data_IF_006992878032
#
_entry.id   IF_006992878032
#
_cell.length_a   1.000
_cell.length_b   1.000
_cell.length_c   1.000
_cell.angle_alpha   90.00
_cell.angle_beta   90.00
_cell.angle_gamma   90.00
#
_symmetry.space_group_name_H-M   'P 1'
#
loop_
_entity.id
_entity.type
_entity.pdbx_description
1 polymer ?
#
# COMPACT_ATOMS: atom_id res chain seq x y z
N UNK A 1 -15.74 -48.42 86.87
CA UNK A 1 -14.25 -48.14 86.56
C UNK A 1 -14.05 -46.85 85.14
N UNK A 2 -13.71 -46.33 85.28
CA UNK A 2 -13.40 -44.96 84.99
C UNK A 2 -13.07 -44.75 83.22
N UNK A 3 -13.05 -43.47 82.67
CA UNK A 3 -11.99 -42.76 81.69
C UNK A 3 -13.11 -41.50 80.87
N UNK A 4 -12.82 -40.45 81.35
CA UNK A 4 -11.90 -39.21 80.79
C UNK A 4 -12.13 -38.97 79.44
N UNK A 5 -12.01 -37.66 78.73
CA UNK A 5 -11.82 -36.16 79.41
C UNK A 5 -12.10 -35.23 78.45
N UNK A 6 -12.45 -33.86 78.39
CA UNK A 6 -11.81 -32.94 78.02
C UNK A 6 -12.48 -31.94 76.99
N UNK A 7 -13.32 -31.36 77.27
CA UNK A 7 -13.34 -29.93 76.37
C UNK A 7 -12.99 -29.57 75.23
N UNK A 8 -13.60 -28.98 74.62
CA UNK A 8 -13.22 -27.57 74.39
C UNK A 8 -14.39 -27.02 73.39
N UNK A 9 -14.51 -25.45 74.09
CA UNK A 9 -15.23 -24.76 73.26
C UNK A 9 -14.92 -24.16 72.19
N UNK A 10 -15.53 -24.07 70.97
CA UNK A 10 -15.05 -22.96 69.84
C UNK A 10 -16.05 -22.13 69.65
N UNK A 11 -16.99 -21.00 70.18
CA UNK A 11 -17.50 -20.21 69.41
C UNK A 11 -16.52 -19.85 68.81
N UNK A 12 -16.97 -20.17 67.23
CA UNK A 12 -17.20 -19.41 65.68
C UNK A 12 -18.01 -18.24 65.98
N UNK A 13 -17.12 -16.83 65.97
CA UNK A 13 -17.91 -15.97 65.12
C UNK A 13 -17.34 -15.42 63.88
N UNK A 14 -18.55 -15.52 62.87
CA UNK A 14 -18.41 -13.58 62.20
C UNK A 14 -19.05 -14.09 61.20
N UNK A 15 -20.26 -13.24 61.12
CA UNK A 15 -21.23 -12.41 59.54
C UNK A 15 -20.24 -12.18 58.71
N UNK A 16 -20.08 -13.68 58.08
CA UNK A 16 -19.42 -13.31 56.56
C UNK A 16 -20.05 -12.57 55.95
N UNK A 17 -20.42 -11.19 56.16
CA UNK A 17 -20.87 -10.44 54.47
C UNK A 17 -20.59 -11.06 53.33
N UNK A 18 -20.61 -12.02 52.67
CA UNK A 18 -20.57 -12.21 51.59
C UNK A 18 -20.98 -11.05 50.84
N UNK A 19 -20.29 -10.03 50.07
CA UNK A 19 -20.80 -8.87 48.91
C UNK A 19 -20.88 -9.96 47.78
N UNK A 20 -21.95 -11.27 47.61
CA UNK A 20 -22.88 -11.65 46.80
C UNK A 20 -23.66 -10.51 46.00
N UNK A 21 -22.55 -9.56 45.21
CA UNK A 21 -23.34 -9.20 43.92
C UNK A 21 -24.43 -9.58 43.24
N UNK A 22 -25.59 -9.17 43.66
CA UNK A 22 -26.93 -10.48 43.00
C UNK A 22 -27.46 -9.09 42.01
N UNK A 23 -26.80 -9.19 40.76
CA UNK A 23 -27.24 -8.23 39.65
C UNK A 23 -28.13 -9.39 39.37
N UNK A 24 -29.23 -8.56 39.06
CA UNK A 24 -30.36 -8.90 37.97
C UNK A 24 -30.13 -9.09 36.68
N UNK A 25 -30.50 -10.69 35.59
CA UNK A 25 -30.13 -10.30 34.28
C UNK A 25 -30.40 -8.60 34.05
N UNK A 26 -31.74 -8.33 34.25
CA UNK A 26 -31.72 -7.39 33.47
C UNK A 26 -30.68 -6.06 33.78
N UNK A 27 -30.04 -5.63 34.58
CA UNK A 27 -29.19 -5.02 35.35
C UNK A 27 -28.15 -5.22 34.45
N UNK A 28 -27.30 -6.39 34.42
CA UNK A 28 -26.43 -7.53 33.87
C UNK A 28 -26.67 -6.64 32.22
N UNK A 29 -27.67 -6.99 31.57
CA UNK A 29 -27.95 -6.59 30.14
C UNK A 29 -28.34 -5.41 29.73
N UNK A 30 -28.63 -4.20 30.98
CA UNK A 30 -28.67 -3.07 30.53
C UNK A 30 -27.36 -2.33 30.68
N UNK A 31 -25.94 -3.27 31.74
CA UNK A 31 -24.71 -2.89 31.58
C UNK A 31 -24.08 -2.95 30.27
N UNK A 32 -24.59 -4.01 29.97
CA UNK A 32 -23.88 -5.50 28.29
C UNK A 32 -24.30 -3.76 27.36
N UNK A 33 -24.87 -3.24 27.38
CA UNK A 33 -25.95 -2.39 26.34
C UNK A 33 -25.17 -1.05 26.41
N UNK A 34 -24.76 -0.75 27.01
CA UNK A 34 -24.23 0.45 28.06
C UNK A 34 -22.64 0.42 27.57
N UNK A 35 -22.02 -0.33 28.00
CA UNK A 35 -20.96 -1.10 27.13
C UNK A 35 -20.96 -1.52 25.40
N UNK A 36 -21.53 -1.99 25.50
CA UNK A 36 -21.80 -1.85 23.47
C UNK A 36 -21.95 -0.80 22.92
N UNK A 37 -23.13 -0.08 23.55
CA UNK A 37 -22.89 1.49 22.79
C UNK A 37 -21.44 2.30 23.37
N UNK A 38 -20.85 2.56 24.44
CA UNK A 38 -19.60 3.65 24.93
C UNK A 38 -18.94 2.74 23.46
N UNK A 39 -18.18 1.69 23.59
CA UNK A 39 -17.17 0.52 22.83
C UNK A 39 -17.51 1.02 21.47
N UNK A 40 -18.79 0.60 20.83
CA UNK A 40 -19.70 1.23 19.83
C UNK A 40 -19.09 2.15 19.12
N UNK A 41 -19.69 3.21 20.22
CA UNK A 41 -19.21 4.98 19.87
C UNK A 41 -17.89 5.27 19.83
N UNK A 42 -16.52 4.66 20.59
CA UNK A 42 -15.17 4.83 20.73
C UNK A 42 -15.04 4.41 19.80
N UNK A 43 -15.27 3.24 19.28
CA UNK A 43 -14.91 2.44 18.08
C UNK A 43 -15.12 3.16 16.64
N UNK A 44 -16.30 4.15 16.55
CA UNK A 44 -16.73 4.98 15.69
C UNK A 44 -15.28 6.03 15.50
N UNK A 45 -15.27 6.60 16.65
CA UNK A 45 -14.93 8.12 16.96
C UNK A 45 -13.21 7.79 16.51
N UNK A 46 -12.63 6.73 17.13
CA UNK A 46 -11.13 6.29 16.97
C UNK A 46 -10.14 6.85 15.41
N UNK A 47 -10.16 7.81 15.51
CA UNK A 47 -9.29 8.19 14.46
C UNK A 47 -8.57 7.25 13.58
N UNK A 48 -8.56 6.25 12.54
CA UNK A 48 -7.64 5.43 12.03
C UNK A 48 -6.87 6.31 11.14
N UNK A 49 -5.62 5.99 11.15
CA UNK A 49 -4.51 6.36 9.63
C UNK A 49 -4.65 5.57 9.23
N UNK A 50 -4.63 5.59 7.69
CA UNK A 50 -4.12 4.94 6.90
C UNK A 50 -2.82 5.17 5.92
N UNK A 51 -2.00 4.62 5.56
CA UNK A 51 -0.63 4.12 4.92
C UNK A 51 -0.91 3.42 3.69
N UNK A 52 -1.50 4.76 2.55
CA UNK A 52 -2.03 4.12 0.97
C UNK A 52 -0.65 4.04 0.04
N UNK A 53 -0.32 3.29 -0.73
CA UNK A 53 1.01 3.14 -2.03
C UNK A 53 0.14 2.66 -2.71
N UNK A 54 0.38 3.00 -3.95
CA UNK A 54 -0.02 2.73 -5.73
C UNK A 54 1.26 2.81 -6.00
N UNK A 55 1.24 1.42 -7.19
CA UNK A 55 2.94 0.75 -7.86
C UNK A 55 2.00 0.61 -9.06
N UNK A 56 2.90 0.32 -10.05
CA UNK A 56 2.95 0.16 -11.32
C UNK A 56 3.80 -1.45 -11.58
N UNK A 57 3.32 -2.54 -12.57
CA UNK A 57 4.31 -3.17 -13.35
C UNK A 57 3.77 -3.79 -14.13
N UNK A 58 4.87 -4.49 -14.67
CA UNK A 58 4.24 -5.22 -16.17
C UNK A 58 4.85 -6.28 -16.02
N UNK A 59 3.95 -7.60 -16.25
CA UNK A 59 4.57 -9.58 -16.20
C UNK A 59 3.86 -9.62 -17.34
N UNK A 60 4.55 -11.14 -18.02
CA UNK A 60 3.98 -11.90 -18.68
C UNK A 60 2.13 -11.92 -18.34
N UNK A 61 1.99 -12.51 -19.10
CA UNK A 61 0.09 -13.43 -18.84
C UNK A 61 0.59 -14.58 -18.20
N UNK A 62 1.15 -15.37 -19.01
CA UNK A 62 1.89 -16.82 -18.10
C UNK A 62 2.10 -16.42 -16.93
N UNK A 63 2.80 -15.69 -16.26
CA UNK A 63 2.99 -15.27 -14.80
C UNK A 63 1.98 -15.00 -14.29
N UNK A 64 0.77 -13.74 -14.93
CA UNK A 64 -0.34 -13.62 -14.22
C UNK A 64 -1.31 -14.53 -14.24
N UNK A 65 -1.30 -15.06 -14.57
CA UNK A 65 -1.96 -16.82 -14.97
C UNK A 65 -1.65 -17.33 -14.17
N UNK A 66 -0.63 -18.04 -13.59
CA UNK A 66 0.03 -18.88 -12.89
C UNK A 66 -0.27 -18.85 -11.24
N UNK A 67 -0.55 -17.65 -10.78
CA UNK A 67 -0.55 -16.58 -9.59
C UNK A 67 -1.80 -17.37 -9.33
N UNK A 68 -3.24 -17.71 -10.65
CA UNK A 68 -4.41 -17.89 -9.69
C UNK A 68 -5.49 -16.94 -9.11
N UNK A 69 -5.45 -15.92 -9.28
CA UNK A 69 -5.76 -15.00 -8.50
C UNK A 69 -7.19 -14.35 -9.27
N UNK A 70 -8.46 -14.41 -8.45
CA UNK A 70 -9.54 -14.49 -8.64
C UNK A 70 -10.08 -13.06 -9.44
N UNK A 71 -10.39 -12.85 -10.74
CA UNK A 71 -10.43 -11.59 -11.07
C UNK A 71 -11.51 -11.25 -11.25
N UNK A 72 -12.44 -10.17 -10.84
CA UNK A 72 -13.49 -9.52 -10.95
C UNK A 72 -13.34 -8.61 -12.22
N UNK A 73 -14.62 -8.88 -13.07
CA UNK A 73 -14.75 -7.66 -14.09
C UNK A 73 -15.28 -6.31 -13.80
N UNK A 74 -14.79 -5.15 -14.62
CA UNK A 74 -15.08 -4.48 -14.28
C UNK A 74 -15.61 -3.14 -15.28
N UNK A 75 -17.38 -2.94 -15.24
CA UNK A 75 -18.19 -3.09 -16.35
C UNK A 75 -17.24 -1.43 -17.46
N UNK A 76 -17.33 -2.14 -18.69
CA UNK A 76 -16.99 -1.28 -20.11
C UNK A 76 -14.94 -0.79 -19.82
N UNK A 77 -14.74 -1.29 -18.84
CA UNK A 77 -13.23 -1.28 -18.41
C UNK A 77 -11.88 -2.67 -19.23
N UNK A 78 -11.25 -2.26 -19.69
CA UNK A 78 -10.10 -3.50 -19.58
C UNK A 78 -9.58 -4.06 -18.53
N UNK A 79 -9.69 -3.08 -17.34
CA UNK A 79 -9.16 -3.53 -16.05
C UNK A 79 -10.14 -4.51 -15.41
N UNK A 80 -10.16 -5.85 -14.62
CA UNK A 80 -9.73 -6.74 -13.43
C UNK A 80 -9.62 -6.49 -12.49
N UNK A 81 -10.20 -6.16 -11.18
CA UNK A 81 -9.45 -6.71 -10.15
C UNK A 81 -9.55 -7.50 -9.19
N UNK A 82 -8.50 -7.83 -8.45
CA UNK A 82 -8.55 -9.20 -7.31
C UNK A 82 -8.10 -8.17 -6.49
N UNK A 83 -7.94 -9.67 -5.24
CA UNK A 83 -7.01 -9.08 -4.00
C UNK A 83 -5.24 -10.49 -4.04
N UNK A 84 -4.36 -9.46 -3.78
CA UNK A 84 -3.32 -10.01 -3.34
C UNK A 84 -3.26 -10.78 -2.40
N UNK A 85 -3.42 -12.37 -2.62
CA UNK A 85 -3.50 -13.05 -1.63
C UNK A 85 -2.06 -13.61 -1.13
N UNK A 86 -1.36 -13.43 0.35
CA UNK A 86 -0.24 -13.65 0.50
C UNK A 86 1.05 -13.25 -0.15
N UNK A 87 0.70 -11.92 -0.98
CA UNK A 87 1.69 -10.61 -1.18
C UNK A 87 2.48 -11.59 -2.68
N UNK A 88 1.66 -12.63 -3.28
CA UNK A 88 1.78 -13.70 -4.36
C UNK A 88 2.66 -12.32 -5.59
N UNK A 89 2.63 -11.36 -5.62
CA UNK A 89 2.72 -10.27 -6.51
C UNK A 89 4.39 -10.11 -6.28
N UNK A 90 4.44 -9.60 -5.13
CA UNK A 90 5.26 -9.12 -4.33
C UNK A 90 6.60 -10.10 -4.69
N UNK A 91 6.53 -11.29 -4.31
CA UNK A 91 7.00 -12.23 -4.44
C UNK A 91 7.63 -12.78 -5.75
N UNK A 92 6.37 -13.04 -6.80
CA UNK A 92 7.28 -13.26 -8.32
C UNK A 92 7.68 -11.72 -9.03
N UNK A 93 7.29 -10.77 -8.41
CA UNK A 93 8.54 -9.58 -9.06
C UNK A 93 10.11 -9.58 -8.25
N UNK A 94 9.85 -10.32 -7.19
CA UNK A 94 11.48 -10.35 -6.39
C UNK A 94 11.97 -11.31 -7.10
N UNK A 95 11.21 -11.85 -7.32
CA UNK A 95 12.02 -13.74 -8.06
C UNK A 95 12.39 -13.10 -9.33
N UNK A 96 11.69 -12.48 -10.44
CA UNK A 96 11.98 -11.76 -11.34
C UNK A 96 13.03 -10.52 -11.45
N UNK A 97 13.33 -9.99 -10.54
CA UNK A 97 14.28 -8.65 -10.09
C UNK A 97 13.57 -7.78 -10.68
N UNK A 98 12.07 -7.50 -11.24
CA UNK A 98 11.35 -6.52 -11.57
C UNK A 98 10.85 -5.53 -10.19
N UNK A 99 11.60 -5.49 -9.20
CA UNK A 99 10.77 -4.72 -8.34
C UNK A 99 10.79 -3.22 -8.56
N UNK A 100 9.87 -2.85 -8.73
CA UNK A 100 9.87 -1.17 -9.08
C UNK A 100 9.44 -0.69 -7.95
N UNK A 101 9.90 0.88 -7.28
CA UNK A 101 9.47 1.26 -6.19
C UNK A 101 7.66 1.91 -6.30
N UNK A 102 7.41 1.80 -5.66
CA UNK A 102 5.87 2.69 -4.71
C UNK A 102 6.14 4.23 -5.83
N UNK A 103 5.04 4.28 -7.23
CA UNK A 103 5.14 6.22 -7.50
C UNK A 103 4.83 6.66 -6.24
N UNK A 104 4.17 6.50 -5.26
CA UNK A 104 3.94 7.36 -4.69
C UNK A 104 2.88 6.98 -3.13
N UNK A 105 3.46 7.43 -2.15
CA UNK A 105 2.43 7.12 -1.24
C UNK A 105 2.00 7.96 -0.15
N UNK A 106 0.95 7.63 0.59
CA UNK A 106 -0.28 9.19 1.50
C UNK A 106 -0.62 8.49 2.77
N UNK A 107 -0.15 9.15 3.14
CA UNK A 107 -0.82 9.00 4.89
C UNK A 107 -2.51 9.58 4.72
N UNK A 108 -3.60 8.92 4.86
CA UNK A 108 -4.75 9.56 5.00
C UNK A 108 -5.28 9.64 6.15
N UNK A 109 -6.14 10.38 6.75
CA UNK A 109 -6.55 10.08 8.10
C UNK A 109 -7.87 9.91 8.20
N UNK A 110 -8.55 8.73 8.24
CA UNK A 110 -9.54 8.05 8.18
C UNK A 110 -10.54 9.03 8.57
N UNK A 111 -11.54 9.13 8.11
CA UNK A 111 -13.24 10.00 9.24
C UNK A 111 -14.56 9.59 7.94
N UNK A 112 -14.19 10.15 6.55
CA UNK A 112 -15.22 10.44 5.63
C UNK A 112 -14.42 10.25 4.06
N UNK A 113 -14.80 10.03 3.30
CA UNK A 113 -14.43 9.64 1.93
C UNK A 113 -13.59 11.07 1.93
N UNK A 114 -12.45 10.67 0.78
CA UNK A 114 -11.67 11.65 0.18
C UNK A 114 -12.38 13.09 -0.76
N UNK A 115 -12.48 14.66 -0.62
CA UNK A 115 -12.97 15.24 -1.10
C UNK A 115 -12.60 15.71 -2.25
N UNK A 116 -11.42 15.36 -2.54
CA UNK A 116 -10.66 15.71 -3.89
C UNK A 116 -10.20 14.72 -4.47
N UNK A 117 -10.10 14.71 -6.08
CA UNK A 117 -9.58 13.32 -6.21
C UNK A 117 -7.51 13.87 -6.65
N UNK A 118 -6.86 12.80 -6.48
CA UNK A 118 -5.60 12.43 -6.95
C UNK A 118 -5.58 12.46 -8.12
N UNK A 119 -4.40 13.30 -8.74
CA UNK A 119 -3.54 13.27 -9.61
C UNK A 119 -2.36 12.36 -9.89
N UNK A 120 -1.40 11.94 -10.88
CA UNK A 120 -0.72 11.59 -11.02
C UNK A 120 0.24 11.39 -12.42
N UNK A 121 1.14 11.36 -12.70
CA UNK A 121 1.88 10.68 -13.87
C UNK A 121 3.32 10.54 -13.44
N UNK A 122 4.42 9.71 -14.44
CA UNK A 122 4.74 9.39 -13.57
C UNK A 122 5.92 8.61 -15.48
N UNK A 123 7.29 8.57 -15.18
CA UNK A 123 8.05 8.39 -16.44
C UNK A 123 8.91 7.68 -15.95
N UNK A 124 9.12 5.90 -16.11
CA UNK A 124 10.53 5.35 -15.47
C UNK A 124 11.28 4.78 -17.18
N UNK A 125 12.62 4.76 -17.22
CA UNK A 125 13.65 4.18 -17.64
C UNK A 125 13.63 3.12 -17.78
N UNK A 126 13.29 2.58 -18.94
CA UNK A 126 13.52 0.91 -19.21
C UNK A 126 14.86 0.46 -19.64
N UNK A 127 15.12 -0.77 -19.72
CA UNK A 127 16.61 -1.43 -19.97
C UNK A 127 16.86 -0.95 -21.83
N UNK A 128 17.65 -0.09 -21.58
CA UNK A 128 18.06 0.24 -23.05
C UNK A 128 18.77 -1.18 -23.62
N UNK A 129 17.65 -1.06 -25.21
CA UNK A 129 18.23 -2.28 -26.05
C UNK A 129 18.97 -1.40 -27.29
N UNK A 130 20.53 -1.73 -26.73
CA UNK A 130 21.67 -1.11 -27.84
C UNK A 130 21.29 -1.33 -29.01
N UNK A 131 20.42 -2.47 -29.33
CA UNK A 131 20.50 -2.97 -31.08
C UNK A 131 19.90 -2.23 -31.65
N UNK A 132 18.58 -1.56 -30.99
CA UNK A 132 17.54 -1.06 -31.52
C UNK A 132 17.04 0.17 -31.69
N UNK A 133 18.04 1.09 -30.29
CA UNK A 133 17.68 2.59 -30.24
C UNK A 133 19.03 3.06 -28.87
N UNK A 134 19.86 4.49 -29.68
CA UNK A 134 20.69 4.49 -28.70
C UNK A 134 20.42 5.68 -27.38
N UNK A 135 18.87 5.53 -27.24
CA UNK A 135 18.02 6.69 -26.65
C UNK A 135 17.83 5.56 -25.89
N UNK A 136 17.33 5.86 -24.90
CA UNK A 136 16.74 4.87 -23.31
C UNK A 136 15.03 4.55 -23.79
N UNK A 137 14.41 3.88 -23.92
CA UNK A 137 13.06 3.94 -24.09
C UNK A 137 12.22 4.42 -22.29
N UNK A 138 11.15 4.86 -22.37
CA UNK A 138 10.41 4.80 -21.24
C UNK A 138 8.69 4.33 -21.13
N UNK A 139 9.00 3.69 -19.81
CA UNK A 139 7.19 2.98 -19.71
C UNK A 139 6.64 5.00 -18.90
N UNK A 140 5.66 5.21 -19.30
CA UNK A 140 4.91 5.98 -18.42
C UNK A 140 3.91 5.86 -18.28
N UNK A 141 2.82 6.56 -17.73
CA UNK A 141 1.47 6.41 -17.74
C UNK A 141 1.35 7.52 -16.49
N UNK A 142 -0.20 7.64 -16.20
CA UNK A 142 -1.09 8.14 -15.78
C UNK A 142 -2.37 7.87 -14.81
N UNK A 143 -2.69 8.54 -13.74
CA UNK A 143 -3.67 7.96 -12.69
C UNK A 143 -4.56 9.27 -12.36
N UNK A 144 -5.59 9.83 -12.58
CA UNK A 144 -6.59 10.47 -12.02
C UNK A 144 -8.06 9.64 -11.60
N UNK A 145 -8.15 10.57 -10.33
CA UNK A 145 -9.54 9.69 -9.60
C UNK A 145 -9.67 9.96 -8.47
N UNK A 146 -10.78 9.17 -7.92
CA UNK A 146 -11.20 8.99 -6.33
C UNK A 146 -10.60 7.78 -5.65
N UNK A 147 -9.29 7.70 -4.30
CA UNK A 147 -9.09 6.19 -4.36
C UNK A 147 -8.99 7.08 -2.54
N UNK A 148 -9.06 6.13 -1.75
CA UNK A 148 -9.20 6.48 -0.15
C UNK A 148 -10.18 5.07 0.32
N UNK A 149 -10.36 5.67 1.81
CA UNK A 149 -10.70 4.89 3.16
C UNK A 149 -11.58 5.89 3.90
N UNK A 150 -12.59 5.06 3.80
CA UNK A 150 -13.87 5.65 4.79
C UNK A 150 -14.30 4.61 5.95
N UNK A 151 -15.11 5.26 6.90
CA UNK A 151 -15.60 4.49 7.70
C UNK A 151 -17.29 4.15 7.77
N UNK A 152 -17.53 3.03 7.68
CA UNK A 152 -19.00 2.75 7.42
C UNK A 152 -19.29 1.48 8.35
N UNK A 153 -20.46 1.74 8.99
CA UNK A 153 -20.73 0.53 9.96
C UNK A 153 -20.10 0.41 11.19
N UNK A 154 -18.78 0.99 11.35
CA UNK A 154 -17.75 0.68 12.57
C UNK A 154 -16.68 -0.33 11.18
N UNK A 155 -16.61 -0.40 10.45
CA UNK A 155 -15.78 -1.13 8.96
C UNK A 155 -15.04 -0.05 8.52
N UNK A 156 -13.58 -0.37 8.33
CA UNK A 156 -13.02 0.52 7.07
C UNK A 156 -13.49 0.14 5.48
N UNK A 157 -13.55 0.60 5.38
CA UNK A 157 -14.41 0.42 3.70
C UNK A 157 -13.63 1.50 2.93
N UNK A 158 -13.22 0.59 1.34
CA UNK A 158 -11.93 1.17 0.73
C UNK A 158 -12.65 1.67 -0.28
N UNK A 159 -12.47 2.38 -1.08
CA UNK A 159 -13.11 2.65 -2.83
C UNK A 159 -11.78 3.03 -3.51
N UNK A 160 -11.91 2.61 -4.91
CA UNK A 160 -11.25 3.81 -6.03
C UNK A 160 -12.14 3.51 -6.99
N UNK A 161 -12.05 4.46 -8.01
CA UNK A 161 -12.90 5.52 -8.99
C UNK A 161 -11.60 6.32 -9.86
N UNK A 162 -11.24 5.52 -10.74
CA UNK A 162 -10.27 6.24 -11.44
C UNK A 162 -9.96 5.84 -12.76
N UNK A 163 -9.27 7.05 -13.62
CA UNK A 163 -8.82 6.60 -15.24
C UNK A 163 -7.30 6.46 -14.85
N UNK A 164 -6.85 5.51 -15.93
CA UNK A 164 -5.53 4.97 -15.97
C UNK A 164 -5.40 5.09 -17.51
N UNK A 165 -4.27 5.80 -17.93
CA UNK A 165 -3.53 5.01 -18.80
C UNK A 165 -1.51 4.32 -18.59
N UNK A 166 -1.49 3.43 -19.27
CA UNK A 166 -0.29 2.88 -19.36
C UNK A 166 0.24 2.57 -20.58
N UNK A 167 1.55 3.26 -20.92
CA UNK A 167 2.44 3.38 -22.03
C UNK A 167 3.38 2.11 -21.95
N UNK A 168 3.65 1.90 -22.46
CA UNK A 168 5.33 0.86 -22.41
C UNK A 168 5.91 0.58 -23.46
N UNK A 169 7.14 0.27 -23.77
CA UNK A 169 8.14 0.23 -25.11
C UNK A 169 7.27 -1.22 -25.67
N UNK A 170 7.34 -1.34 -27.26
CA UNK A 170 7.45 -2.79 -27.32
C UNK A 170 8.14 -3.81 -27.57
N UNK A 171 8.20 -5.02 -26.94
CA UNK A 171 9.41 -5.98 -26.94
C UNK A 171 9.60 -6.04 -28.38
N UNK A 172 10.81 -5.57 -29.12
CA UNK A 172 11.21 -5.73 -30.45
C UNK A 172 10.97 -6.96 -30.86
N UNK A 173 10.14 -6.85 -31.72
CA UNK A 173 10.48 -7.92 -32.91
C UNK A 173 10.19 -7.33 -34.24
N UNK A 174 11.47 -7.75 -35.01
CA UNK A 174 11.85 -7.17 -35.81
C UNK A 174 11.12 -6.81 -36.96
N UNK A 175 10.15 -6.99 -37.23
CA UNK A 175 8.95 -7.29 -38.54
C UNK A 175 8.05 -6.16 -38.56
N UNK A 176 7.95 -5.35 -37.44
CA UNK A 176 6.66 -4.36 -37.44
C UNK A 176 6.57 -2.79 -37.23
N UNK A 177 7.45 -1.82 -38.19
CA UNK A 177 7.35 -0.62 -38.14
C UNK A 177 6.40 -0.20 -38.59
N UNK A 178 5.32 -0.83 -38.81
CA UNK A 178 4.47 -0.09 -39.13
C UNK A 178 2.94 0.70 -37.71
N UNK A 179 3.31 -0.38 -36.80
CA UNK A 179 2.26 -0.16 -35.79
C UNK A 179 2.96 0.46 -34.77
N UNK A 180 3.72 1.96 -34.85
CA UNK A 180 4.06 2.84 -33.84
C UNK A 180 4.61 1.59 -33.14
N UNK A 181 6.01 2.46 -31.54
CA UNK A 181 6.97 1.82 -30.56
C UNK A 181 6.12 1.05 -29.41
N UNK A 182 5.22 1.62 -29.51
CA UNK A 182 4.78 1.49 -27.69
C UNK A 182 3.29 0.49 -27.97
N UNK A 183 3.33 -0.25 -26.71
CA UNK A 183 1.87 -0.82 -26.27
C UNK A 183 1.25 0.21 -25.48
N UNK A 184 -0.02 0.37 -25.37
CA UNK A 184 -0.77 1.68 -24.49
C UNK A 184 -1.93 0.77 -23.95
N UNK A 185 -2.27 0.41 -22.98
CA UNK A 185 -3.75 0.76 -22.31
C UNK A 185 -3.93 1.21 -21.49
N UNK A 186 -5.83 1.62 -21.06
CA UNK A 186 -5.87 2.95 -21.09
C UNK A 186 -7.41 2.48 -20.54
N UNK A 187 -8.07 2.76 -19.46
CA UNK A 187 -9.11 2.62 -18.70
C UNK A 187 -9.26 2.85 -17.80
N UNK A 188 -10.67 2.18 -17.01
CA UNK A 188 -10.96 2.69 -15.70
C UNK A 188 -10.98 2.34 -14.38
N UNK A 189 -10.57 2.64 -13.38
CA UNK A 189 -10.40 1.07 -12.49
C UNK A 189 -11.57 1.60 -11.36
N UNK A 190 -12.17 0.64 -11.18
CA UNK A 190 -13.35 1.31 -9.89
C UNK A 190 -13.46 -0.41 -8.99
N UNK A 191 -13.32 0.29 -7.94
CA UNK A 191 -13.55 -0.44 -6.54
C UNK A 191 -14.24 0.03 -5.19
N UNK A 192 -15.69 -0.59 -4.60
CA UNK A 192 -15.67 -0.42 -3.67
C UNK A 192 -15.98 -1.55 -2.47
N UNK A 193 -15.57 -1.27 -1.40
CA UNK A 193 -15.69 -2.72 -0.77
C UNK A 193 -14.91 -2.84 0.48
N UNK A 194 -14.48 -4.29 0.77
CA UNK A 194 -13.71 -4.12 2.51
C UNK A 194 -11.91 -3.65 2.11
N UNK A 195 -12.19 -3.06 3.29
CA UNK A 195 -10.70 -2.60 3.14
C UNK A 195 -9.40 -3.70 2.77
N UNK A 196 -8.89 -3.37 1.87
CA UNK A 196 -7.91 -4.78 1.68
C UNK A 196 -6.91 -4.15 2.70
N UNK A 197 -6.50 -6.10 3.81
CA UNK A 197 -5.57 -5.76 4.69
C UNK A 197 -4.04 -6.34 3.86
N UNK A 198 -4.34 -6.66 2.15
CA UNK A 198 -3.08 -6.98 1.25
C UNK A 198 -2.86 -6.07 0.34
N UNK A 199 -2.67 -6.19 -0.82
CA UNK A 199 -2.61 -5.46 -1.99
C UNK A 199 -3.65 -5.50 -2.89
N UNK A 200 -4.87 -4.61 -3.20
CA UNK A 200 -5.68 -4.60 -4.00
C UNK A 200 -5.07 -4.44 -5.54
N UNK A 201 -5.24 -5.36 -6.65
CA UNK A 201 -4.76 -5.27 -7.67
C UNK A 201 -5.63 -5.34 -9.13
N UNK A 202 -5.49 -4.34 -9.82
CA UNK A 202 -6.28 -4.31 -11.09
C UNK A 202 -5.17 -4.87 -12.35
N UNK A 203 -5.68 -5.28 -13.30
CA UNK A 203 -5.15 -6.03 -14.26
C UNK A 203 -5.25 -5.59 -15.50
N UNK A 204 -4.80 -5.28 -16.49
CA UNK A 204 -5.39 -4.87 -17.74
C UNK A 204 -4.21 -5.36 -19.10
N UNK A 205 -5.24 -6.86 -19.84
CA UNK A 205 -4.02 -7.24 -20.71
C UNK A 205 -3.59 -6.02 -21.46
N UNK A 206 -2.46 -6.43 -21.98
CA UNK A 206 -1.41 -5.74 -23.06
C UNK A 206 -0.92 -5.94 -24.03
N UNK A 207 -0.74 -5.40 -25.08
CA UNK A 207 0.31 -6.23 -26.16
C UNK A 207 1.24 -7.22 -26.28
N UNK A 208 1.35 -8.28 -26.91
CA UNK A 208 2.51 -8.91 -27.13
C UNK A 208 2.36 -10.15 -25.52
N UNK A 209 1.15 -10.19 -25.30
CA UNK A 209 1.42 -11.55 -23.53
C UNK A 209 1.57 -10.86 -22.72
N UNK A 210 1.55 -9.41 -22.44
CA UNK A 210 2.06 -9.45 -21.60
C UNK A 210 0.51 -8.64 -20.22
N UNK A 211 0.69 -7.84 -19.51
CA UNK A 211 -0.25 -7.87 -18.32
C UNK A 211 0.02 -6.45 -17.64
N UNK A 212 -0.51 -5.14 -18.02
CA UNK A 212 -0.36 -4.42 -16.82
C UNK A 212 -1.27 -4.84 -15.49
N UNK A 213 -0.20 -4.20 -14.49
CA UNK A 213 -0.93 -4.21 -13.06
C UNK A 213 -0.54 -3.01 -12.12
N UNK A 214 -1.89 -2.49 -12.00
CA UNK A 214 -2.17 -1.37 -11.00
C UNK A 214 -1.99 -1.94 -9.31
N UNK A 215 -1.59 -1.53 -8.43
CA UNK A 215 -1.34 -2.29 -7.61
C UNK A 215 -1.68 -1.15 -6.21
N UNK A 216 -2.48 -1.62 -5.26
CA UNK A 216 -3.03 -0.39 -4.64
C UNK A 216 -2.13 -1.08 -3.25
N UNK A 217 -1.50 -0.40 -2.56
CA UNK A 217 -1.40 -1.33 -0.81
C UNK A 217 -1.84 -0.46 0.19
N UNK A 218 -2.60 -0.68 1.05
CA UNK A 218 -3.42 -0.53 2.29
C UNK A 218 -2.66 -0.50 3.72
N UNK A 219 -2.61 0.22 4.36
CA UNK A 219 -1.87 -0.37 5.90
C UNK A 219 -2.30 0.58 7.03
N UNK A 220 -3.23 -0.14 7.98
CA UNK A 220 -3.98 0.60 9.03
C UNK A 220 -2.86 0.76 10.11
N UNK A 221 -2.60 2.63 10.23
CA UNK A 221 -1.82 3.01 11.22
C UNK A 221 -2.22 3.19 12.52
N UNK A 222 -2.23 2.49 13.76
CA UNK A 222 -3.02 2.16 14.84
C UNK A 222 -2.02 4.25 15.37
N UNK A 223 -3.31 5.03 15.60
CA UNK A 223 -2.99 6.45 15.95
C UNK A 223 -2.06 6.18 17.83
N UNK A 224 -1.48 5.14 17.75
CA UNK A 224 -0.91 5.06 19.30
C UNK A 224 0.97 4.99 19.11
N UNK A 225 0.91 4.97 17.62
CA UNK A 225 2.56 5.64 17.65
C UNK A 225 2.85 7.02 17.30
N UNK A 226 3.56 7.53 17.22
CA UNK A 226 4.31 8.56 16.54
C UNK A 226 5.15 8.19 15.97
N UNK A 227 5.40 8.22 14.63
CA UNK A 227 6.84 7.85 13.44
C UNK A 227 7.77 8.94 13.92
N UNK A 228 8.91 8.26 14.41
CA UNK A 228 10.17 8.95 14.17
C UNK A 228 10.36 8.40 12.24
N UNK A 229 10.15 9.95 12.07
CA UNK A 229 11.18 10.10 10.71
C UNK A 229 12.24 9.07 10.53
N UNK A 230 12.26 7.98 9.92
CA UNK A 230 13.61 7.75 9.74
C UNK A 230 13.82 8.23 8.05
N UNK A 231 14.69 9.32 8.22
CA UNK A 231 15.12 9.81 7.35
C UNK A 231 16.05 8.30 6.46
N UNK A 232 16.28 8.27 5.42
CA UNK A 232 16.90 7.43 4.40
C UNK A 232 18.28 8.30 5.14
N UNK A 233 19.29 7.18 4.32
CA UNK A 233 20.89 7.59 5.26
C UNK A 233 20.80 8.56 3.90
N UNK A 234 20.95 10.31 4.63
CA UNK A 234 21.52 11.03 4.36
C UNK A 234 22.49 11.74 5.79
N UNK A 235 23.04 10.94 6.05
CA UNK A 235 24.52 10.87 6.78
C UNK A 235 26.04 10.79 6.05
N UNK A 236 25.57 11.10 5.09
CA UNK A 236 26.92 10.80 4.13
C UNK A 236 27.49 12.16 3.74
N UNK A 237 26.80 13.47 3.73
CA UNK A 237 27.57 14.47 2.54
C UNK A 237 27.86 15.67 3.98
N UNK A 238 28.16 15.03 5.61
CA UNK A 238 28.40 15.96 6.33
C UNK A 238 29.79 15.48 6.66
N UNK A 239 30.75 15.68 5.99
CA UNK A 239 32.27 15.44 6.75
C UNK A 239 33.09 15.11 5.13
N UNK A 240 33.24 15.87 4.20
CA UNK A 240 34.48 16.35 3.57
C UNK A 240 35.43 17.24 4.37
N UNK A 241 36.21 16.82 4.66
CA UNK A 241 37.74 18.16 5.05
C UNK A 241 37.76 18.85 3.83
N UNK A 242 37.81 20.14 4.39
CA UNK A 242 38.28 21.45 3.47
C UNK A 242 39.81 20.93 2.87
N UNK A 243 39.62 21.04 1.27
CA UNK A 243 40.78 20.57 0.80
C UNK A 243 40.96 21.54 0.21
N UNK A 244 41.45 23.07 0.63
CA UNK A 244 41.76 24.38 -0.47
C UNK A 244 43.32 23.37 -1.60
N UNK A 245 42.36 23.51 -2.52
CA UNK A 245 43.23 23.37 -4.00
C UNK A 245 43.40 24.62 -4.71
N UNK A 246 44.24 25.15 -4.87
CA UNK A 246 45.24 26.57 -5.78
C UNK A 246 43.95 26.38 -6.84
N UNK A 247 43.43 27.20 -7.33
CA UNK A 247 43.11 27.41 -8.92
C UNK A 247 44.28 27.35 -9.49
N UNK A 248 45.00 26.78 -10.90
CA UNK A 248 45.73 26.99 -11.52
C UNK A 248 44.95 27.41 -12.98
N UNK A 249 45.04 28.17 -13.58
CA UNK A 249 44.03 28.27 -15.16
C UNK A 249 44.70 28.02 -15.87
N UNK A 250 44.32 26.99 -16.57
CA UNK A 250 45.43 27.10 -17.83
C UNK A 250 44.87 27.48 -18.75
N UNK A 251 45.85 28.49 -19.40
CA UNK A 251 46.26 29.30 -19.98
C UNK A 251 46.22 28.71 -21.95
N UNK A 252 45.19 29.22 -22.95
CA UNK A 252 45.11 28.94 -23.94
C UNK A 252 46.17 29.13 -24.70
N UNK A 253 46.80 28.43 -25.50
CA UNK A 253 47.40 28.68 -26.55
C UNK A 253 46.86 28.56 -27.83
N UNK A 254 47.33 30.06 -28.34
CA UNK A 254 47.43 30.31 -29.87
C UNK A 254 48.06 29.47 -30.69
N UNK A 255 47.45 28.90 -31.63
CA UNK A 255 48.25 28.47 -32.70
C UNK A 255 48.43 29.41 -33.66
N UNK A 256 49.69 30.17 -33.93
CA UNK A 256 50.04 30.96 -35.09
C UNK A 256 50.79 30.19 -36.00
N UNK A 257 49.63 29.91 -36.75
CA UNK A 257 50.11 29.55 -38.34
C UNK A 257 50.85 31.03 -38.77
N UNK A 258 51.82 30.85 -39.44
CA UNK A 258 52.62 31.73 -40.42
C UNK A 258 53.82 30.78 -41.00
N UNK A 259 53.69 31.11 -42.22
CA UNK A 259 55.07 30.93 -43.62
C UNK A 259 56.10 29.30 -42.82
#
# INVERSE_FOLDING_TARGET
MPERDLTSESVVPNSGKSWGLRFSLGAMMVIVALFAGVFGYLSYFRSARCLLSYQVTTLSAEDVDGLKLDFHAIDGSPYRWAFDQEDAIAELTRQRRQIEPPLYEKQLTVAYWPRLADSYTYIRPTTINSATSPFPDYKSGEFAGFWGVRKAGGRLMFRVEAQTSHRQPRVANVEDVSNGRFDEVSGTLAYEGKFPTSKLIFAAPMGNGQVHLFLIQTEEVSAKEPFVHRPGPIDSLENQPDSTTEQHDPQPEAAHNDE
#
